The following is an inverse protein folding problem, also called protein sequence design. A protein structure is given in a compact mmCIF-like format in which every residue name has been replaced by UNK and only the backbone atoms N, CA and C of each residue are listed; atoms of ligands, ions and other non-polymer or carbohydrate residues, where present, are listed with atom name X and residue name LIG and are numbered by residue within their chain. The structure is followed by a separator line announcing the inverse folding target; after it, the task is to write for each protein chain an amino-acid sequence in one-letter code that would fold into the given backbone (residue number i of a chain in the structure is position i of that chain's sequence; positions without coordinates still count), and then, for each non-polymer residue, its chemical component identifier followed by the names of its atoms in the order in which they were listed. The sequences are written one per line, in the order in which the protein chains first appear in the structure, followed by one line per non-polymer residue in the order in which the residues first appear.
data_IF_124059482584
#
_entry.id   IF_124059482584
#
_cell.length_a   1.000
_cell.length_b   1.000
_cell.length_c   1.000
_cell.angle_alpha   90.00
_cell.angle_beta   90.00
_cell.angle_gamma   90.00
#
_symmetry.space_group_name_H-M   'P 1'
#
loop_
_entity.id
_entity.type
_entity.pdbx_description
1 polymer ?
#
# COMPACT_ATOMS: atom_id res chain seq x y z
N UNK A 1 -70.64 23.47 61.79
CA UNK A 1 -69.29 22.72 61.87
C UNK A 1 -68.91 22.90 59.96
N UNK A 2 -67.95 23.81 59.45
CA UNK A 2 -67.68 23.95 58.26
C UNK A 2 -66.28 23.39 57.67
N UNK A 3 -66.40 22.36 56.69
CA UNK A 3 -65.76 22.00 56.12
C UNK A 3 -64.79 22.57 55.06
N UNK A 4 -63.36 22.67 55.04
CA UNK A 4 -62.77 23.72 54.41
C UNK A 4 -62.60 22.74 52.60
N UNK A 5 -63.13 23.76 51.94
CA UNK A 5 -63.46 23.09 50.30
C UNK A 5 -61.38 22.91 49.85
N UNK A 6 -60.75 21.93 49.64
CA UNK A 6 -59.79 21.38 49.40
C UNK A 6 -59.61 22.46 47.76
N UNK A 7 -58.89 23.50 47.57
CA UNK A 7 -58.73 23.85 46.48
C UNK A 7 -57.55 22.90 45.72
N UNK A 8 -57.69 22.03 44.84
CA UNK A 8 -57.31 21.46 43.72
C UNK A 8 -56.48 22.26 43.07
N UNK A 9 -54.50 21.92 43.53
CA UNK A 9 -53.60 22.42 42.81
C UNK A 9 -53.49 21.93 41.75
N UNK A 10 -53.88 22.68 40.31
CA UNK A 10 -53.04 22.17 39.17
C UNK A 10 -51.62 22.54 38.74
N UNK A 11 -50.95 21.11 38.74
CA UNK A 11 -49.60 21.12 38.21
C UNK A 11 -49.81 21.96 36.63
N UNK A 12 -49.06 22.59 36.09
CA UNK A 12 -48.96 23.53 34.97
C UNK A 12 -47.62 22.51 34.63
N UNK A 13 -47.45 22.01 33.71
CA UNK A 13 -46.08 21.21 32.99
C UNK A 13 -46.12 22.37 31.50
N UNK A 14 -44.58 22.47 31.92
CA UNK A 14 -43.85 23.49 30.91
C UNK A 14 -42.97 22.94 30.25
N UNK A 15 -43.22 22.53 28.65
CA UNK A 15 -41.76 22.03 28.02
C UNK A 15 -41.73 23.41 27.13
N UNK A 16 -40.28 23.57 27.58
CA UNK A 16 -39.81 24.84 27.03
C UNK A 16 -38.53 24.37 25.90
N UNK A 17 -38.30 24.70 24.38
CA UNK A 17 -36.93 24.51 23.95
C UNK A 17 -36.22 25.90 24.07
N UNK A 18 -35.26 26.12 24.92
CA UNK A 18 -33.78 27.19 24.78
C UNK A 18 -33.19 26.96 23.78
N UNK A 19 -32.92 27.87 22.92
CA UNK A 19 -31.67 28.22 21.85
C UNK A 19 -30.97 29.36 22.62
N UNK A 20 -30.26 29.06 22.74
CA UNK A 20 -28.83 29.45 23.16
C UNK A 20 -28.21 30.08 21.70
N UNK A 21 -28.51 31.50 21.34
CA UNK A 21 -27.81 32.15 20.12
C UNK A 21 -26.57 33.17 21.00
N UNK A 22 -25.32 33.26 21.03
CA UNK A 22 -24.61 33.85 21.43
C UNK A 22 -24.38 34.93 20.21
N UNK A 23 -25.09 36.09 21.36
CA UNK A 23 -24.72 37.69 19.89
C UNK A 23 -23.95 38.00 19.81
N UNK A 24 -22.88 37.64 21.20
CA UNK A 24 -21.52 38.38 20.90
C UNK A 24 -20.59 37.23 21.34
N UNK A 25 -19.62 36.53 20.57
CA UNK A 25 -18.97 35.34 20.95
C UNK A 25 -17.15 36.17 21.22
N UNK A 26 -16.97 37.40 21.18
CA UNK A 26 -15.46 38.25 21.01
C UNK A 26 -14.71 37.71 19.74
N UNK A 27 -15.80 37.44 18.46
CA UNK A 27 -14.81 36.39 17.37
C UNK A 27 -14.22 34.76 17.78
N UNK A 28 -14.67 34.31 18.85
CA UNK A 28 -14.25 32.96 17.93
C UNK A 28 -14.80 32.23 17.66
N UNK A 29 -16.30 32.36 17.22
CA UNK A 29 -17.04 31.34 15.81
C UNK A 29 -15.96 31.94 14.97
N UNK A 30 -16.02 33.50 14.90
CA UNK A 30 -15.19 33.63 13.56
C UNK A 30 -13.71 33.03 13.45
N UNK A 31 -12.82 32.75 14.51
CA UNK A 31 -11.83 32.21 14.60
C UNK A 31 -11.34 30.79 14.17
N UNK A 32 -13.24 29.90 15.07
CA UNK A 32 -13.10 28.89 14.38
C UNK A 32 -13.54 28.12 12.93
N UNK A 33 -14.39 29.09 12.29
CA UNK A 33 -14.70 28.81 11.13
C UNK A 33 -12.90 29.09 10.17
N UNK A 34 -12.47 30.26 10.45
CA UNK A 34 -11.07 30.12 9.72
C UNK A 34 -10.26 28.96 10.10
N UNK A 35 -9.82 28.44 11.11
CA UNK A 35 -9.18 27.10 11.67
C UNK A 35 -9.75 26.16 10.35
N UNK A 36 -11.27 25.61 10.79
CA UNK A 36 -11.69 24.60 9.94
C UNK A 36 -11.34 25.15 8.19
N UNK A 37 -11.35 26.20 8.20
CA UNK A 37 -11.35 26.47 6.40
C UNK A 37 -9.82 25.93 6.61
N UNK A 38 -9.09 26.53 7.17
CA UNK A 38 -7.15 26.09 7.02
C UNK A 38 -6.92 24.67 6.92
N UNK A 39 -7.69 23.94 7.71
CA UNK A 39 -7.81 22.52 7.96
C UNK A 39 -8.32 21.52 7.17
N UNK A 40 -9.49 22.10 6.20
CA UNK A 40 -9.75 21.66 5.07
C UNK A 40 -9.23 22.08 3.83
N UNK A 41 -8.44 23.63 3.73
CA UNK A 41 -6.79 23.49 2.60
C UNK A 41 -5.67 22.67 3.18
N UNK A 42 -5.76 22.30 4.19
CA UNK A 42 -4.16 20.93 4.59
C UNK A 42 -5.09 19.87 3.55
N UNK A 43 -6.34 19.45 4.39
CA UNK A 43 -6.83 17.76 3.86
C UNK A 43 -6.45 18.10 2.43
N UNK A 44 -7.55 18.93 1.87
CA UNK A 44 -7.20 19.25 0.31
C UNK A 44 -5.85 18.91 -0.42
N UNK A 45 -4.54 19.30 0.57
CA UNK A 45 -3.52 19.48 0.04
C UNK A 45 -2.91 18.05 -0.09
N UNK A 46 -3.25 17.14 1.45
CA UNK A 46 -3.03 16.13 1.40
C UNK A 46 -3.33 15.03 0.72
N UNK A 47 -4.50 14.90 0.15
CA UNK A 47 -5.56 14.43 -0.77
C UNK A 47 -4.61 14.46 -1.88
N UNK A 48 -4.16 15.77 -2.43
CA UNK A 48 -4.19 15.90 -3.49
C UNK A 48 -2.38 15.32 -3.54
N UNK A 49 -1.62 15.26 -2.29
CA UNK A 49 0.03 14.51 -2.33
C UNK A 49 -0.36 13.30 -2.50
N UNK A 50 -1.68 12.77 -1.46
CA UNK A 50 -1.64 11.08 -2.06
C UNK A 50 -2.05 10.46 -2.98
N UNK A 51 -2.66 11.36 -3.64
CA UNK A 51 -2.76 10.70 -5.50
C UNK A 51 -1.70 10.81 -6.32
N UNK A 52 -1.09 11.83 -6.34
CA UNK A 52 0.30 12.16 -6.93
C UNK A 52 1.15 10.94 -6.78
N UNK A 53 1.32 10.13 -5.68
CA UNK A 53 2.52 8.95 -4.68
C UNK A 53 1.68 8.28 -5.31
N UNK A 54 0.24 8.14 -5.39
CA UNK A 54 -0.01 6.32 -5.57
C UNK A 54 -0.09 6.76 -7.52
N UNK A 55 -0.34 7.23 -7.89
CA UNK A 55 0.23 7.60 -9.34
C UNK A 55 1.65 7.36 -9.79
N UNK A 56 2.47 8.39 -9.39
CA UNK A 56 4.10 7.71 -9.35
C UNK A 56 4.41 6.13 -9.14
N UNK A 57 3.75 5.76 -7.71
CA UNK A 57 4.02 4.49 -7.63
C UNK A 57 3.64 3.37 -8.70
N UNK A 58 2.17 3.65 -9.34
CA UNK A 58 1.54 2.87 -10.76
C UNK A 58 2.67 2.58 -11.80
N UNK A 59 3.25 3.96 -12.37
CA UNK A 59 3.64 4.49 -13.39
C UNK A 59 5.23 3.69 -12.53
N UNK A 60 5.91 4.05 -11.96
CA UNK A 60 7.22 2.91 -11.22
C UNK A 60 7.27 1.29 -11.48
N UNK A 61 5.14 0.96 -11.03
CA UNK A 61 5.59 -0.57 -10.96
C UNK A 61 5.26 -0.90 -12.64
N UNK A 62 4.53 -0.24 -13.16
CA UNK A 62 4.35 -0.36 -15.12
C UNK A 62 5.69 -0.43 -15.54
N UNK A 63 6.82 0.56 -15.36
CA UNK A 63 7.96 0.39 -16.08
C UNK A 63 8.79 -0.61 -15.42
N UNK A 64 8.50 -0.87 -13.74
CA UNK A 64 9.18 -2.09 -13.12
C UNK A 64 9.09 -3.34 -13.87
N UNK A 65 7.72 -3.86 -14.26
CA UNK A 65 7.29 -4.96 -14.92
C UNK A 65 7.43 -5.17 -16.79
N UNK A 66 8.09 -3.49 -17.32
CA UNK A 66 8.45 -3.77 -18.55
C UNK A 66 10.35 -3.69 -18.66
N UNK A 67 10.75 -3.58 -17.40
CA UNK A 67 12.08 -3.99 -17.05
C UNK A 67 12.18 -5.32 -16.72
N UNK A 68 11.17 -5.96 -16.12
CA UNK A 68 11.19 -7.79 -15.58
C UNK A 68 11.14 -8.14 -16.87
N UNK A 69 10.14 -8.12 -17.34
CA UNK A 69 9.78 -9.07 -18.61
C UNK A 69 11.54 -9.35 -19.47
N UNK A 70 11.83 -7.75 -19.71
CA UNK A 70 12.83 -7.73 -20.67
C UNK A 70 13.98 -8.66 -20.22
N UNK A 71 14.48 -8.37 -19.03
CA UNK A 71 15.55 -8.74 -18.10
C UNK A 71 15.20 -10.49 -17.98
N UNK A 72 14.33 -11.06 -17.69
CA UNK A 72 13.86 -12.50 -17.51
C UNK A 72 14.28 -13.14 -18.88
N UNK A 73 13.67 -12.53 -19.80
CA UNK A 73 13.96 -12.98 -21.68
C UNK A 73 15.89 -12.80 -21.30
N UNK A 74 16.48 -12.00 -21.38
CA UNK A 74 18.15 -12.15 -21.57
C UNK A 74 18.21 -12.87 -20.54
N UNK A 75 18.05 -13.21 -19.79
CA UNK A 75 18.60 -14.14 -18.21
C UNK A 75 18.41 -15.65 -18.55
N UNK A 76 17.46 -15.94 -18.96
CA UNK A 76 16.42 -17.30 -19.64
C UNK A 76 17.52 -17.48 -20.59
N UNK A 77 17.98 -16.91 -21.89
CA UNK A 77 18.70 -16.85 -22.79
C UNK A 77 20.18 -16.98 -22.68
N UNK A 78 20.49 -16.47 -21.79
CA UNK A 78 21.54 -16.40 -20.69
C UNK A 78 21.85 -17.81 -20.15
N UNK A 79 20.97 -18.29 -19.38
CA UNK A 79 21.05 -19.66 -18.74
C UNK A 79 20.86 -20.58 -19.67
N UNK A 80 20.30 -21.00 -20.92
CA UNK A 80 20.16 -21.37 -21.90
C UNK A 80 21.97 -21.84 -22.85
N UNK A 81 22.02 -20.48 -22.91
CA UNK A 81 23.67 -20.63 -23.59
C UNK A 81 24.92 -21.15 -22.89
N UNK A 82 24.34 -20.96 -21.09
CA UNK A 82 25.78 -21.63 -20.50
C UNK A 82 25.59 -22.95 -20.26
N UNK A 83 23.93 -23.21 -20.50
CA UNK A 83 23.55 -25.00 -20.58
C UNK A 83 24.20 -26.02 -21.22
N UNK A 84 24.35 -24.89 -22.93
CA UNK A 84 24.98 -25.70 -24.24
C UNK A 84 26.23 -26.01 -24.13
N UNK A 85 26.63 -24.66 -23.92
CA UNK A 85 28.41 -24.86 -23.37
C UNK A 85 29.03 -25.65 -22.63
N UNK A 86 28.61 -25.97 -21.72
CA UNK A 86 28.44 -26.94 -20.78
C UNK A 86 28.42 -28.53 -21.65
N UNK A 87 27.37 -28.67 -21.81
CA UNK A 87 27.02 -30.05 -22.81
C UNK A 87 28.36 -29.96 -23.82
N UNK A 88 28.33 -28.73 -24.41
CA UNK A 88 29.65 -29.07 -25.22
C UNK A 88 30.80 -29.17 -24.90
N UNK A 89 31.44 -28.62 -23.65
CA UNK A 89 32.71 -28.88 -23.07
C UNK A 89 32.82 -30.30 -23.05
N UNK A 90 31.67 -30.91 -22.14
CA UNK A 90 31.52 -32.40 -21.40
C UNK A 90 32.17 -33.20 -22.50
N UNK A 91 31.47 -33.39 -24.21
CA UNK A 91 31.50 -33.61 -24.90
C UNK A 91 33.55 -33.25 -25.16
N UNK A 92 33.59 -32.38 -25.00
CA UNK A 92 35.47 -31.67 -25.44
C UNK A 92 36.15 -32.34 -24.05
N UNK A 93 35.90 -32.45 -22.93
CA UNK A 93 36.89 -33.17 -21.99
C UNK A 93 36.48 -34.70 -22.20
N UNK A 94 35.75 -35.33 -22.63
CA UNK A 94 35.51 -36.85 -23.12
C UNK A 94 36.37 -37.07 -23.78
N UNK A 95 37.30 -36.12 -24.89
CA UNK A 95 37.69 -36.17 -26.21
C UNK A 95 39.32 -35.59 -25.50
N UNK A 96 39.64 -35.55 -24.24
CA UNK A 96 40.59 -34.57 -24.26
C UNK A 96 40.72 -33.47 -24.87
N UNK A 97 40.19 -32.61 -25.29
CA UNK A 97 39.82 -31.51 -26.37
C UNK A 97 39.69 -29.92 -25.60
N UNK A 98 39.69 -30.06 -24.37
CA UNK A 98 39.10 -29.23 -22.94
C UNK A 98 39.75 -29.12 -22.30
N UNK A 99 39.78 -28.27 -21.26
CA UNK A 99 40.51 -27.91 -19.62
C UNK A 99 38.91 -27.96 -18.45
N UNK A 100 39.12 -28.53 -17.38
CA UNK A 100 38.24 -28.74 -16.50
C UNK A 100 38.30 -27.65 -16.48
N UNK A 101 38.88 -26.72 -15.86
CA UNK A 101 39.35 -25.07 -15.39
C UNK A 101 38.02 -24.35 -16.58
N UNK A 102 37.74 -24.65 -17.66
CA UNK A 102 36.89 -24.02 -18.35
C UNK A 102 35.57 -24.32 -18.66
N UNK A 103 35.07 -25.52 -18.24
CA UNK A 103 33.78 -26.22 -17.13
C UNK A 103 33.89 -25.83 -16.41
N UNK A 104 34.63 -25.60 -15.06
CA UNK A 104 34.00 -24.95 -13.82
C UNK A 104 34.00 -23.40 -14.24
N UNK A 105 34.49 -22.80 -14.84
CA UNK A 105 33.94 -21.24 -14.83
C UNK A 105 32.69 -21.30 -15.67
N UNK A 106 32.13 -22.09 -17.53
CA UNK A 106 30.87 -22.09 -16.85
C UNK A 106 30.02 -22.67 -16.60
N UNK A 107 29.74 -23.63 -15.42
CA UNK A 107 28.90 -23.54 -14.37
C UNK A 107 28.72 -22.55 -12.97
N UNK A 108 30.19 -21.75 -13.20
CA UNK A 108 29.54 -20.98 -12.05
C UNK A 108 29.06 -19.86 -12.67
N UNK A 109 29.26 -19.38 -14.09
CA UNK A 109 28.55 -18.68 -15.29
C UNK A 109 26.95 -18.66 -14.80
N UNK A 110 26.94 -20.21 -14.43
CA UNK A 110 25.34 -20.76 -15.09
C UNK A 110 24.52 -20.15 -14.05
N UNK A 111 25.51 -20.61 -12.53
CA UNK A 111 24.78 -20.66 -10.97
C UNK A 111 24.48 -19.21 -10.55
N UNK A 112 25.63 -18.10 -11.86
CA UNK A 112 25.48 -17.22 -10.92
C UNK A 112 24.71 -16.49 -11.93
N UNK A 113 23.87 -16.65 -13.13
CA UNK A 113 22.76 -16.42 -13.99
C UNK A 113 21.44 -16.81 -13.17
N UNK A 114 21.35 -18.14 -12.62
CA UNK A 114 20.61 -18.32 -11.98
C UNK A 114 20.12 -17.91 -10.80
N UNK A 115 20.96 -17.21 -10.24
CA UNK A 115 21.21 -16.67 -8.88
C UNK A 115 20.62 -14.93 -9.52
N UNK A 116 20.68 -14.43 -10.49
CA UNK A 116 19.99 -13.60 -11.20
C UNK A 116 18.85 -14.00 -11.30
N UNK A 117 18.12 -14.53 -12.21
CA UNK A 117 17.13 -14.85 -11.77
C UNK A 117 16.10 -14.98 -10.50
N UNK A 118 16.15 -15.66 -9.68
CA UNK A 118 15.86 -15.63 -8.30
C UNK A 118 15.47 -14.26 -7.64
N UNK A 119 17.05 -13.36 -7.90
CA UNK A 119 17.12 -12.30 -7.42
C UNK A 119 15.94 -11.10 -8.22
N UNK A 120 15.80 -10.92 -9.49
CA UNK A 120 14.76 -10.58 -10.22
C UNK A 120 13.28 -10.92 -9.95
N UNK A 121 12.89 -12.39 -9.85
CA UNK A 121 11.55 -13.04 -9.01
C UNK A 121 11.36 -12.21 -7.48
N UNK A 122 12.34 -12.19 -7.27
CA UNK A 122 12.45 -11.66 -5.30
C UNK A 122 12.07 -10.07 -5.55
N UNK A 123 12.67 -9.03 -6.39
CA UNK A 123 12.36 -7.90 -6.61
C UNK A 123 10.96 -7.66 -7.24
N UNK A 124 10.45 -8.53 -8.30
CA UNK A 124 9.16 -8.50 -8.48
C UNK A 124 8.46 -8.66 -7.12
N UNK A 125 8.52 -9.20 -6.89
CA UNK A 125 7.51 -9.63 -5.30
C UNK A 125 7.58 -8.64 -4.72
N UNK A 126 8.62 -7.85 -4.35
CA UNK A 126 8.99 -6.97 -3.13
C UNK A 126 7.88 -5.66 -3.55
N UNK A 127 8.39 -5.23 -4.96
CA UNK A 127 7.86 -4.20 -5.61
C UNK A 127 6.31 -4.14 -6.18
N UNK A 128 5.99 -5.21 -6.02
CA UNK A 128 4.26 -5.74 -5.97
C UNK A 128 3.77 -5.37 -4.85
N UNK A 129 4.61 -6.15 -3.75
CA UNK A 129 3.81 -6.11 -2.20
C UNK A 129 3.98 -4.28 -1.74
N UNK A 130 4.86 -3.92 -2.48
CA UNK A 130 5.38 -2.51 -1.98
C UNK A 130 4.10 -1.38 -2.46
N UNK A 131 4.00 -1.45 -3.69
CA UNK A 131 2.84 -0.69 -4.34
C UNK A 131 1.55 -1.18 -3.98
N UNK A 132 1.28 -2.34 -3.67
CA UNK A 132 0.07 -2.85 -2.47
C UNK A 132 -0.42 -1.85 -1.37
N UNK A 133 0.95 -1.78 -0.35
CA UNK A 133 0.87 -0.91 0.58
C UNK A 133 0.69 0.39 -0.19
N UNK A 134 1.13 1.27 -1.02
CA UNK A 134 0.61 2.27 -1.39
C UNK A 134 -0.66 2.58 -1.65
N UNK A 135 -1.13 1.25 -2.17
CA UNK A 135 -2.69 1.70 -2.83
C UNK A 135 -3.45 1.22 -1.49
N UNK A 136 -3.21 0.75 -0.26
CA UNK A 136 -4.07 0.51 0.82
C UNK A 136 -4.56 -1.01 0.49
N UNK A 137 -4.55 -1.93 -0.86
CA UNK A 137 -5.11 -2.84 -1.00
C UNK A 137 -4.06 -4.08 -0.36
N UNK A 138 -3.35 -3.50 0.36
CA UNK A 138 -2.19 -4.44 1.50
C UNK A 138 -3.11 -5.44 2.29
N UNK A 139 -4.49 -5.15 3.19
CA UNK A 139 -5.30 -5.44 3.68
C UNK A 139 -6.38 -6.85 3.04
N UNK A 140 -6.72 -6.74 1.91
CA UNK A 140 -7.48 -7.40 1.33
C UNK A 140 -6.34 -8.71 1.02
N UNK A 141 -5.16 -8.63 0.85
CA UNK A 141 -4.28 -9.78 0.42
C UNK A 141 -3.98 -10.68 1.93
N UNK A 142 -3.98 -9.77 3.18
CA UNK A 142 -3.55 -10.68 4.68
C UNK A 142 -4.72 -10.86 5.04
N UNK A 143 -6.10 -10.55 4.16
CA UNK A 143 -7.50 -10.94 5.04
C UNK A 143 -7.69 -10.02 6.13
N UNK A 144 -6.85 -9.48 6.38
CA UNK A 144 -6.51 -8.76 7.94
C UNK A 144 -7.85 -7.35 7.57
N UNK A 145 -8.35 -7.07 6.67
CA UNK A 145 -9.23 -6.41 6.16
C UNK A 145 -10.76 -6.27 7.14
N UNK A 146 -11.26 -7.22 7.39
CA UNK A 146 -12.52 -8.07 7.75
C UNK A 146 -12.24 -8.01 9.36
N UNK A 147 -11.04 -7.99 10.17
CA UNK A 147 -10.64 -7.65 11.62
C UNK A 147 -10.57 -6.22 11.83
N UNK A 148 -10.08 -5.56 11.27
CA UNK A 148 -10.10 -4.39 11.70
C UNK A 148 -11.78 -3.27 11.28
N UNK A 149 -12.51 -3.75 10.43
CA UNK A 149 -13.63 -3.31 9.99
C UNK A 149 -14.70 -3.46 11.20
N UNK A 150 -14.70 -4.30 12.00
CA UNK A 150 -15.57 -4.59 12.80
C UNK A 150 -14.91 -4.22 14.12
N UNK A 151 -14.52 -3.31 14.18
CA UNK A 151 -13.81 -2.37 15.14
C UNK A 151 -14.38 -1.09 16.05
N UNK A 152 -14.95 -0.37 14.73
CA UNK A 152 -15.52 0.71 15.04
C UNK A 152 -17.15 0.86 14.97
N UNK A 153 -17.40 -0.06 15.45
CA UNK A 153 -19.00 0.36 15.94
C UNK A 153 -19.34 -0.16 17.35
N UNK A 154 -18.87 0.80 18.28
CA UNK A 154 -20.06 0.71 19.49
C UNK A 154 -19.77 2.18 19.80
#
# INVERSE_FOLDING_TARGET
VSSPKSRGGGSTLFAGITMNFPIEDGGRSAATITALQKELEVNALEVSTYEQEVTLAQQGLDNFFAYYEKQKVLLNERKRIAQDRIAELKLKLKSGRADVSALAKEFLALARTEIAIERLNFDRKTKTLSALGVTGQTCELVRLCDAIGTGVSK
#
